data_IF_012546637646
#
_entry.id   IF_012546637646
#
_cell.length_a   1.000
_cell.length_b   1.000
_cell.length_c   1.000
_cell.angle_alpha   90.00
_cell.angle_beta   90.00
_cell.angle_gamma   90.00
#
_symmetry.space_group_name_H-M   'P 1'
#
loop_
_entity.id
_entity.type
_entity.pdbx_description
1 polymer ?
#
# COMPACT_ATOMS: atom_id res chain seq x y z
N UNK A 1 13.84 -1.32 11.84
CA UNK A 1 13.85 -2.99 12.12
C UNK A 1 14.55 -3.83 11.95
N UNK A 2 15.14 -5.09 13.33
CA UNK A 2 16.15 -5.64 12.70
C UNK A 2 15.61 -7.46 13.36
N UNK A 3 15.66 -8.21 12.24
CA UNK A 3 15.35 -9.62 12.49
C UNK A 3 16.73 -10.42 13.13
N UNK A 4 16.30 -11.09 14.24
CA UNK A 4 17.47 -11.80 14.67
C UNK A 4 17.76 -12.99 13.74
N UNK A 5 19.00 -13.36 13.31
CA UNK A 5 18.64 -14.42 12.93
C UNK A 5 19.62 -15.66 13.83
N UNK A 6 18.90 -16.66 13.77
CA UNK A 6 18.90 -17.56 14.62
C UNK A 6 19.47 -18.47 14.16
N UNK A 7 20.62 -19.51 14.59
CA UNK A 7 20.97 -20.63 13.84
C UNK A 7 20.84 -21.77 15.15
N UNK A 8 21.54 -23.21 15.09
CA UNK A 8 21.68 -24.45 15.56
C UNK A 8 19.73 -24.66 15.96
N UNK A 9 20.05 -26.12 16.72
CA UNK A 9 19.19 -26.75 17.95
C UNK A 9 18.33 -25.88 18.75
N UNK A 10 18.88 -24.83 19.09
CA UNK A 10 19.41 -24.05 20.68
C UNK A 10 18.79 -22.62 20.68
N UNK A 11 17.96 -22.21 18.75
CA UNK A 11 18.16 -21.11 18.07
C UNK A 11 18.70 -20.12 18.75
N UNK A 12 19.82 -19.98 18.77
CA UNK A 12 20.82 -19.05 19.63
C UNK A 12 20.55 -17.74 18.43
N UNK A 13 20.70 -16.63 18.42
CA UNK A 13 21.18 -15.40 17.84
C UNK A 13 22.27 -15.13 17.07
N UNK A 14 22.67 -15.60 16.27
CA UNK A 14 24.20 -15.07 16.01
C UNK A 14 24.11 -13.78 14.62
N UNK A 15 23.76 -13.45 14.91
CA UNK A 15 23.51 -11.76 13.99
C UNK A 15 21.88 -11.52 13.84
N UNK A 16 21.74 -10.41 13.30
CA UNK A 16 20.85 -9.63 12.97
C UNK A 16 20.88 -8.83 11.69
N UNK A 17 19.51 -9.20 10.36
CA UNK A 17 19.19 -8.43 9.22
C UNK A 17 18.51 -7.40 9.49
N UNK A 18 19.49 -6.36 9.70
CA UNK A 18 18.82 -4.80 9.38
C UNK A 18 17.75 -4.59 8.16
N UNK A 19 16.83 -5.01 8.33
CA UNK A 19 15.91 -5.35 6.92
C UNK A 19 15.21 -3.41 7.20
N UNK A 20 15.18 -2.38 7.95
CA UNK A 20 14.67 -0.94 7.99
C UNK A 20 16.04 -0.78 8.94
N UNK A 21 16.94 0.69 8.64
CA UNK A 21 17.79 1.09 9.42
C UNK A 21 18.02 2.58 9.10
N UNK A 22 17.39 3.61 10.26
CA UNK A 22 17.93 4.52 10.36
C UNK A 22 17.12 5.54 9.19
N UNK A 23 15.59 5.16 9.12
CA UNK A 23 15.18 5.87 8.39
C UNK A 23 14.22 6.69 8.97
N UNK A 24 13.81 8.05 8.18
CA UNK A 24 13.25 8.97 8.92
C UNK A 24 12.43 9.12 7.30
N UNK A 25 11.16 8.93 7.42
CA UNK A 25 10.30 9.63 6.14
C UNK A 25 8.91 10.33 6.94
N UNK A 26 8.43 11.02 5.85
CA UNK A 26 7.20 11.67 6.34
C UNK A 26 6.50 12.08 5.12
N UNK A 27 5.40 11.83 5.32
CA UNK A 27 4.29 11.39 3.97
C UNK A 27 3.07 13.10 4.72
N UNK A 28 2.19 13.71 3.61
CA UNK A 28 1.63 14.39 4.11
C UNK A 28 -0.09 13.87 3.67
N UNK A 29 -0.66 14.57 4.20
CA UNK A 29 -1.64 14.42 3.80
C UNK A 29 -2.60 14.10 2.48
N UNK A 30 -3.30 13.80 1.56
CA UNK A 30 -3.36 13.03 0.33
C UNK A 30 -2.34 13.52 -0.27
N UNK A 31 -1.34 13.22 -0.19
CA UNK A 31 0.15 12.93 -0.88
C UNK A 31 0.30 11.42 -1.43
N UNK A 32 0.61 10.66 -2.42
CA UNK A 32 1.28 9.61 -2.90
C UNK A 32 2.78 9.56 -2.59
N UNK A 33 3.46 9.23 -1.79
CA UNK A 33 4.64 8.49 -1.43
C UNK A 33 4.43 7.08 -2.26
N UNK A 34 5.62 6.97 -3.25
CA UNK A 34 5.91 6.05 -3.78
C UNK A 34 7.60 5.38 -3.30
N UNK A 35 7.77 4.21 -2.80
CA UNK A 35 8.60 3.60 -1.89
C UNK A 35 9.21 2.45 -3.00
N UNK A 36 10.63 3.12 -4.06
CA UNK A 36 10.98 1.98 -4.76
C UNK A 36 12.68 1.90 -4.74
N UNK A 37 12.81 0.48 -4.93
CA UNK A 37 13.82 -0.49 -4.43
C UNK A 37 14.18 -1.92 -5.10
N UNK A 38 15.32 -2.25 -5.20
CA UNK A 38 15.26 -3.60 -5.47
C UNK A 38 14.33 -4.56 -4.35
N UNK A 39 14.17 -5.71 -4.62
CA UNK A 39 13.45 -7.02 -3.72
C UNK A 39 14.08 -7.43 -2.88
N UNK A 40 13.46 -7.50 -1.84
CA UNK A 40 14.75 -7.51 -0.52
C UNK A 40 14.82 -6.51 0.30
N UNK A 41 15.00 -5.34 -0.71
CA UNK A 41 15.54 -3.74 0.19
C UNK A 41 15.29 -3.56 1.57
N UNK A 42 13.85 -4.07 2.29
CA UNK A 42 12.98 -3.80 3.05
C UNK A 42 11.97 -2.80 3.04
N UNK A 43 11.58 -2.54 1.75
CA UNK A 43 10.64 -1.63 1.87
C UNK A 43 8.56 -1.94 2.76
N UNK A 44 8.33 -3.48 2.41
CA UNK A 44 7.58 -4.48 2.58
C UNK A 44 7.51 -4.33 4.50
N UNK A 45 8.98 -4.04 4.73
CA UNK A 45 9.18 -4.20 6.21
C UNK A 45 8.90 -2.74 6.93
N UNK A 46 9.14 -2.34 6.19
CA UNK A 46 9.04 -0.58 6.49
C UNK A 46 7.25 -0.50 6.44
N UNK A 47 6.50 -0.48 4.84
CA UNK A 47 4.95 -0.54 5.05
C UNK A 47 4.58 -0.97 6.47
N UNK A 48 4.94 -2.05 7.05
CA UNK A 48 4.46 -2.84 7.90
C UNK A 48 4.87 -2.66 9.28
N UNK A 49 6.36 -1.58 9.13
CA UNK A 49 6.03 -0.90 10.54
C UNK A 49 6.03 0.37 10.71
N UNK A 50 5.67 1.22 9.75
CA UNK A 50 4.49 2.31 9.47
C UNK A 50 3.19 2.38 10.00
N UNK A 51 2.66 0.91 9.75
CA UNK A 51 1.38 0.44 9.77
C UNK A 51 1.75 -0.05 11.84
N UNK A 52 2.64 -0.05 12.46
CA UNK A 52 2.68 -1.05 13.77
C UNK A 52 2.33 -2.21 13.50
N UNK A 53 2.39 -3.15 12.20
CA UNK A 53 2.00 -4.47 11.83
C UNK A 53 3.51 -5.36 12.70
N UNK A 54 4.88 -4.50 12.03
CA UNK A 54 6.17 -5.03 13.04
C UNK A 54 6.65 -4.16 13.47
N UNK A 55 6.56 -4.24 15.15
CA UNK A 55 7.24 -3.35 16.01
C UNK A 55 8.61 -2.91 15.44
N UNK A 56 9.23 -1.91 15.54
CA UNK A 56 10.59 -1.12 15.54
C UNK A 56 11.15 -1.62 16.78
N UNK A 57 12.28 -1.69 16.25
CA UNK A 57 13.77 -2.24 17.36
C UNK A 57 14.20 -0.82 17.95
N UNK A 58 13.67 0.41 17.19
CA UNK A 58 14.36 1.52 17.73
C UNK A 58 13.13 2.51 17.04
N UNK A 59 13.30 4.36 17.16
CA UNK A 59 12.48 4.96 16.36
C UNK A 59 10.84 5.33 16.99
N UNK A 60 10.72 6.17 15.92
CA UNK A 60 8.85 6.51 16.21
C UNK A 60 8.30 6.37 14.82
N UNK A 61 6.82 6.05 15.16
CA UNK A 61 5.89 6.33 13.96
C UNK A 61 5.00 6.60 14.75
N UNK A 62 4.76 8.46 14.49
CA UNK A 62 3.49 9.20 14.23
C UNK A 62 2.82 9.63 13.19
N UNK A 63 1.37 9.49 13.52
CA UNK A 63 0.27 9.50 12.78
C UNK A 63 -0.81 10.64 13.22
N UNK A 64 -1.03 11.85 12.30
CA UNK A 64 -1.77 13.04 13.27
C UNK A 64 -1.83 13.70 14.39
N UNK A 65 -0.01 13.74 14.11
CA UNK A 65 0.61 14.12 16.13
C UNK A 65 0.52 13.06 17.05
N UNK A 66 -0.38 11.78 16.86
CA UNK A 66 -0.10 10.82 17.71
C UNK A 66 1.02 9.76 17.42
N UNK A 67 2.04 9.33 18.45
CA UNK A 67 2.95 8.76 18.74
C UNK A 67 2.23 6.90 18.85
N UNK A 68 2.66 6.31 17.91
CA UNK A 68 1.64 4.74 17.20
C UNK A 68 2.46 3.86 18.12
N UNK A 69 4.00 4.30 17.68
CA UNK A 69 4.67 2.91 18.63
C UNK A 69 4.32 2.79 20.29
N UNK A 70 4.48 3.18 20.88
CA UNK A 70 4.25 3.47 22.33
C UNK A 70 2.46 2.97 22.67
N UNK A 71 1.75 2.86 21.90
CA UNK A 71 -0.07 2.29 22.04
C UNK A 71 0.11 0.85 22.24
N UNK A 72 -0.78 0.94 23.34
CA UNK A 72 -1.06 -0.54 23.60
C UNK A 72 -1.87 -0.89 22.27
N UNK A 73 -2.25 -2.64 22.55
CA UNK A 73 -3.23 -2.84 21.80
C UNK A 73 -4.49 -2.51 21.40
N UNK A 74 -5.50 -2.00 22.53
CA UNK A 74 -6.14 -1.32 23.21
C UNK A 74 -6.40 0.00 22.30
N UNK A 75 -5.60 0.69 22.79
CA UNK A 75 -5.28 2.03 22.14
C UNK A 75 -4.85 2.46 20.19
N UNK A 76 -4.64 1.55 20.18
CA UNK A 76 -4.32 0.77 18.40
C UNK A 76 -5.32 0.73 17.81
N UNK A 77 -6.54 0.14 18.24
CA UNK A 77 -7.46 -0.72 17.57
C UNK A 77 -8.39 0.50 16.63
N UNK A 78 -8.88 1.90 17.76
CA UNK A 78 -9.26 3.00 16.46
C UNK A 78 -8.57 3.42 15.52
N UNK A 79 -6.98 3.90 15.60
CA UNK A 79 -5.66 4.01 15.07
C UNK A 79 -6.10 2.77 13.37
N UNK A 80 -6.27 1.02 14.01
CA UNK A 80 -6.30 0.34 12.50
C UNK A 80 -7.40 0.70 11.91
N UNK A 81 -8.84 1.21 11.91
CA UNK A 81 -9.89 1.66 11.21
C UNK A 81 -9.04 2.62 10.32
N UNK A 82 -8.25 3.59 10.44
CA UNK A 82 -7.87 4.97 9.86
C UNK A 82 -6.69 4.21 9.25
N UNK A 83 -5.67 3.22 9.60
CA UNK A 83 -4.44 3.01 9.48
C UNK A 83 -4.36 1.28 8.43
N UNK A 84 -4.66 1.71 6.88
CA UNK A 84 -5.11 0.33 6.14
C UNK A 84 -4.19 -0.16 5.19
N UNK A 85 -4.16 -1.56 5.24
CA UNK A 85 -2.89 -2.17 4.09
C UNK A 85 -3.80 -2.99 2.88
N UNK A 86 -3.31 -2.57 1.51
CA UNK A 86 -3.73 -3.46 0.36
C UNK A 86 -2.31 -4.48 0.02
N UNK A 87 -2.55 -5.76 0.18
CA UNK A 87 -1.37 -6.74 0.17
C UNK A 87 -0.93 -7.15 -1.30
N UNK A 88 0.30 -7.22 -1.18
CA UNK A 88 1.04 -7.69 -2.70
C UNK A 88 0.38 -8.88 -3.28
N UNK A 89 -0.46 -9.85 -2.73
CA UNK A 89 -1.34 -11.02 -3.46
C UNK A 89 -2.79 -10.78 -2.77
N UNK A 90 -3.48 -10.53 -3.72
CA UNK A 90 -4.82 -10.48 -3.39
C UNK A 90 -5.39 -12.23 -3.33
N UNK A 91 -4.98 -13.25 -3.73
CA UNK A 91 -5.11 -14.20 -3.45
C UNK A 91 -5.09 -15.09 -2.26
N UNK A 92 -4.20 -14.63 -1.67
CA UNK A 92 -3.39 -14.76 -0.38
C UNK A 92 -4.23 -14.23 0.90
N UNK A 93 -4.09 -12.93 0.51
CA UNK A 93 -4.99 -11.91 1.17
C UNK A 93 -6.95 -11.65 1.97
N UNK A 94 -7.41 -12.66 0.90
CA UNK A 94 -8.80 -13.01 0.76
C UNK A 94 -8.95 -14.62 1.53
N UNK A 95 -10.11 -14.61 2.59
CA UNK A 95 -10.00 -15.89 3.08
C UNK A 95 -10.95 -16.59 2.05
N UNK A 96 -10.46 -18.11 1.36
CA UNK A 96 -11.01 -18.23 0.57
C UNK A 96 -12.71 -19.27 0.72
N UNK A 97 -13.18 -19.43 1.84
CA UNK A 97 -14.26 -20.11 2.41
C UNK A 97 -15.24 -18.74 2.57
N UNK A 98 -15.13 -17.34 2.52
CA UNK A 98 -15.76 -16.33 2.98
C UNK A 98 -16.31 -15.70 1.87
N UNK A 99 -17.16 -15.08 1.48
CA UNK A 99 -18.09 -14.46 0.28
C UNK A 99 -17.54 -13.07 0.58
N UNK A 100 -17.30 -11.85 -0.63
CA UNK A 100 -17.42 -10.79 -0.60
C UNK A 100 -17.96 -9.96 0.59
N UNK A 101 -19.24 -10.05 0.26
CA UNK A 101 -20.18 -9.71 1.60
C UNK A 101 -18.98 -9.76 3.03
N UNK A 102 -19.07 -10.82 3.31
CA UNK A 102 -18.66 -10.82 4.88
C UNK A 102 -16.93 -10.52 4.77
N UNK A 103 -16.20 -10.87 3.92
CA UNK A 103 -15.13 -10.00 3.77
C UNK A 103 -15.19 -8.96 3.67
N UNK A 104 -16.03 -7.47 3.15
CA UNK A 104 -16.18 -6.61 3.77
C UNK A 104 -17.46 -6.33 4.79
N UNK A 105 -17.81 -6.58 5.19
CA UNK A 105 -18.73 -6.46 6.32
C UNK A 105 -17.92 -6.42 7.85
N UNK A 106 -17.23 -7.75 7.68
CA UNK A 106 -16.93 -8.21 9.00
C UNK A 106 -15.57 -7.29 9.76
N UNK A 107 -15.08 -6.47 8.72
CA UNK A 107 -14.03 -5.18 9.42
C UNK A 107 -14.88 -4.78 9.74
N UNK A 108 -16.22 -3.83 9.07
CA UNK A 108 -17.08 -2.73 9.81
C UNK A 108 -17.63 -3.33 11.11
N UNK A 109 -17.95 -4.53 11.16
CA UNK A 109 -18.78 -4.84 12.23
C UNK A 109 -17.98 -4.50 13.58
N UNK A 110 -16.39 -5.34 13.20
CA UNK A 110 -15.43 -5.09 14.69
C UNK A 110 -15.32 -3.63 14.78
N UNK A 111 -15.26 -2.76 13.65
CA UNK A 111 -14.84 -1.48 14.12
C UNK A 111 -16.00 -0.80 14.77
N UNK A 112 -17.56 -1.34 14.70
CA UNK A 112 -18.92 -1.09 15.27
C UNK A 112 -18.95 0.46 14.10
N UNK A 113 -18.68 -0.21 13.13
CA UNK A 113 -19.38 0.62 11.88
C UNK A 113 -20.47 0.39 11.48
N UNK A 114 -21.88 0.79 10.68
CA UNK A 114 -22.96 0.65 10.51
C UNK A 114 -23.74 -0.14 11.74
N UNK A 115 -24.72 0.63 11.39
CA UNK A 115 -26.10 0.48 13.03
C UNK A 115 -26.50 -1.14 12.68
N UNK A 116 -26.76 -1.62 11.93
CA UNK A 116 -26.91 -3.04 11.63
C UNK A 116 -26.71 -3.90 10.32
N UNK A 117 -26.71 -5.43 10.35
CA UNK A 117 -26.02 -6.22 9.56
C UNK A 117 -26.08 -6.05 7.99
N UNK A 118 -27.53 -5.04 7.63
CA UNK A 118 -28.21 -4.53 6.16
C UNK A 118 -27.49 -3.06 6.36
N UNK A 119 -27.21 -2.09 6.91
CA UNK A 119 -26.95 -1.26 6.75
C UNK A 119 -25.06 -1.10 6.39
N UNK A 120 -24.65 -2.08 7.17
CA UNK A 120 -23.32 -2.58 6.82
C UNK A 120 -23.23 -3.25 5.15
N UNK A 121 -24.30 -4.19 4.64
CA UNK A 121 -24.44 -4.90 3.70
C UNK A 121 -24.34 -3.78 2.38
N UNK A 122 -25.36 -2.17 2.66
CA UNK A 122 -25.64 -1.55 1.31
C UNK A 122 -24.17 -0.49 1.28
N UNK A 123 -23.47 -0.65 2.62
CA UNK A 123 -22.14 0.05 2.84
C UNK A 123 -21.43 -1.05 1.98
N UNK A 124 -21.55 -2.16 2.24
CA UNK A 124 -20.25 -2.90 1.18
C UNK A 124 -21.03 -2.60 -0.01
N UNK A 125 -21.73 -2.81 -0.87
CA UNK A 125 -22.26 -2.54 -2.38
C UNK A 125 -22.18 -1.45 -2.54
N UNK A 126 -22.03 0.10 -2.11
CA UNK A 126 -21.34 1.30 -2.65
C UNK A 126 -20.07 1.32 -2.94
N UNK A 127 -19.36 0.51 -1.64
CA UNK A 127 -17.64 0.17 -1.99
C UNK A 127 -17.27 -0.48 -2.94
N UNK A 128 -17.84 -1.53 -3.51
CA UNK A 128 -17.88 -1.75 -4.55
C UNK A 128 -18.10 -1.17 -5.36
N UNK A 129 -19.09 -0.88 -5.84
CA UNK A 129 -19.47 0.18 -7.09
C UNK A 129 -18.24 1.56 -7.41
N UNK A 130 -17.60 1.78 -6.34
CA UNK A 130 -16.27 2.44 -5.97
C UNK A 130 -15.46 1.74 -6.81
N UNK A 131 -15.10 0.76 -6.74
CA UNK A 131 -14.19 -0.16 -6.94
C UNK A 131 -14.55 -0.62 -8.33
N UNK A 132 -15.74 -0.19 -8.92
CA UNK A 132 -16.03 -0.42 -10.26
C UNK A 132 -16.61 -1.70 -10.23
N UNK A 133 -17.13 -2.30 -9.07
CA UNK A 133 -17.91 -4.00 -9.03
C UNK A 133 -19.01 -3.39 -8.76
N UNK A 134 -19.79 -4.55 -9.30
CA UNK A 134 -21.54 -4.91 -9.20
C UNK A 134 -21.78 -5.08 -7.80
N UNK A 135 -23.12 -4.94 -7.48
CA UNK A 135 -24.14 -5.55 -5.93
C UNK A 135 -23.69 -6.86 -6.20
N UNK A 136 -23.59 -7.56 -7.14
CA UNK A 136 -24.31 -9.57 -7.38
C UNK A 136 -22.46 -9.80 -7.07
N UNK A 137 -21.26 -9.18 -7.13
CA UNK A 137 -19.82 -9.39 -6.58
C UNK A 137 -20.20 -9.95 -5.10
N UNK A 138 -21.02 -8.90 -4.33
CA UNK A 138 -21.15 -9.39 -3.08
C UNK A 138 -20.95 -11.33 -2.11
N UNK A 139 -21.94 -12.08 -3.32
CA UNK A 139 -22.07 -13.32 -2.86
C UNK A 139 -21.16 -14.36 -3.57
N UNK A 140 -20.17 -13.69 -4.46
CA UNK A 140 -19.01 -14.65 -4.92
C UNK A 140 -17.95 -14.52 -3.64
N UNK A 141 -17.69 -16.01 -4.08
CA UNK A 141 -16.30 -16.68 -3.05
C UNK A 141 -15.00 -15.88 -4.26
N UNK A 142 -13.83 -15.62 -3.55
CA UNK A 142 -12.47 -15.58 -3.95
C UNK A 142 -12.15 -16.26 -5.41
N UNK A 143 -12.38 -17.45 -5.53
CA UNK A 143 -12.16 -18.47 -6.53
C UNK A 143 -12.43 -18.17 -7.86
N UNK A 144 -14.39 -17.50 -7.71
CA UNK A 144 -14.71 -17.22 -8.92
C UNK A 144 -14.53 -15.68 -9.25
N UNK A 145 -13.69 -15.38 -8.90
CA UNK A 145 -13.47 -13.86 -9.30
C UNK A 145 -11.91 -14.13 -9.98
N UNK A 146 -12.04 -12.79 -11.11
CA UNK A 146 -10.66 -12.88 -11.41
C UNK A 146 -9.51 -11.77 -10.97
N UNK A 147 -8.20 -12.45 -10.76
CA UNK A 147 -7.08 -11.88 -10.17
C UNK A 147 -7.21 -10.12 -10.07
N UNK A 148 -7.96 -9.60 -11.44
CA UNK A 148 -8.21 -7.43 -10.94
C UNK A 148 -9.61 -7.76 -10.34
N UNK A 149 -10.62 -8.52 -10.40
CA UNK A 149 -11.67 -8.22 -9.24
C UNK A 149 -11.07 -8.68 -8.19
N UNK A 150 -10.56 -9.62 -7.64
CA UNK A 150 -9.52 -9.81 -6.21
C UNK A 150 -9.14 -8.47 -6.08
N UNK A 151 -8.05 -7.95 -6.64
CA UNK A 151 -7.14 -6.77 -5.97
C UNK A 151 -7.88 -5.51 -5.58
N UNK A 152 -9.20 -5.23 -6.67
CA UNK A 152 -10.18 -4.16 -6.55
C UNK A 152 -11.32 -4.93 -4.90
N UNK A 153 -11.52 -6.06 -4.80
CA UNK A 153 -12.14 -6.33 -3.47
C UNK A 153 -10.78 -5.98 -2.15
N UNK A 154 -9.49 -6.43 -2.97
CA UNK A 154 -8.52 -6.30 -1.05
C UNK A 154 -8.47 -4.44 -1.18
N UNK A 155 -8.86 -3.83 -2.23
CA UNK A 155 -8.88 -1.85 -2.06
C UNK A 155 -10.48 -1.51 -1.54
N UNK A 156 -11.23 -2.47 -2.41
CA UNK A 156 -12.42 -2.21 -1.32
C UNK A 156 -12.78 -2.44 0.36
N UNK A 157 -12.05 -3.90 0.56
CA UNK A 157 -12.00 -3.80 2.00
C UNK A 157 -11.34 -2.84 2.66
N UNK A 158 -9.98 -2.17 2.29
CA UNK A 158 -9.56 -1.20 2.88
C UNK A 158 -10.19 0.35 3.27
N UNK A 159 -10.99 0.55 2.14
CA UNK A 159 -11.83 1.56 1.67
C UNK A 159 -13.42 1.08 2.93
N UNK A 160 -13.96 0.27 2.88
CA UNK A 160 -15.25 0.36 3.85
C UNK A 160 -14.59 0.99 4.94
N UNK A 161 -13.86 0.82 5.94
CA UNK A 161 -13.30 1.46 6.97
C UNK A 161 -13.51 3.11 6.84
N UNK A 162 -13.29 3.45 5.63
CA UNK A 162 -12.96 4.94 5.65
C UNK A 162 -11.67 5.25 6.28
N UNK A 163 -10.45 4.91 5.32
CA UNK A 163 -9.14 5.33 6.16
C UNK A 163 -8.35 6.60 5.94
N UNK A 164 -7.61 6.84 6.54
CA UNK A 164 -6.99 8.31 5.83
C UNK A 164 -5.63 8.03 4.96
N UNK A 165 -5.10 6.71 5.82
CA UNK A 165 -3.84 6.56 5.43
C UNK A 165 -3.87 5.11 4.60
N UNK A 166 -3.43 4.40 3.41
CA UNK A 166 -3.33 3.19 2.81
C UNK A 166 -1.76 3.22 2.69
N UNK A 167 -1.38 1.80 3.06
CA UNK A 167 -0.23 1.25 2.64
C UNK A 167 -0.21 0.61 1.81
N UNK A 168 -0.05 0.36 0.48
CA UNK A 168 -0.62 -0.23 -0.80
C UNK A 168 0.85 -1.11 -1.44
N UNK A 169 1.24 -2.15 -1.04
CA UNK A 169 2.08 -2.99 -1.12
C UNK A 169 2.35 -4.26 -2.09
N UNK A 170 2.77 -3.51 -3.25
CA UNK A 170 3.33 -4.37 -4.68
C UNK A 170 2.05 -4.52 -5.47
N UNK A 171 0.85 -3.47 -5.05
CA UNK A 171 -1.35 -3.95 -5.49
C UNK A 171 -1.00 -4.26 -6.63
N UNK A 172 0.02 -4.45 -7.83
CA UNK A 172 -0.56 -4.57 -8.91
C UNK A 172 0.77 -5.28 -9.95
N UNK A 173 1.78 -5.97 -9.03
CA UNK A 173 2.93 -6.60 -9.45
C UNK A 173 2.26 -7.74 -10.05
N UNK A 174 1.20 -8.90 -9.48
CA UNK A 174 0.60 -10.06 -10.41
C UNK A 174 -0.20 -9.97 -11.28
N UNK A 175 -0.49 -8.38 -11.71
CA UNK A 175 -1.72 -8.04 -12.84
C UNK A 175 -1.01 -8.30 -13.90
N UNK A 176 -1.77 -8.33 -15.06
CA UNK A 176 -1.15 -8.01 -16.79
C UNK A 176 -1.03 -6.60 -16.86
N UNK A 177 -0.61 -6.07 -17.75
CA UNK A 177 -0.31 -4.33 -17.61
C UNK A 177 -1.63 -3.67 -18.14
N UNK A 178 -2.66 -3.94 -18.77
CA UNK A 178 -3.82 -3.47 -19.02
C UNK A 178 -4.47 -3.15 -17.80
N UNK A 179 -4.82 -4.51 -16.82
CA UNK A 179 -5.62 -4.61 -15.88
C UNK A 179 -4.86 -3.53 -14.77
N UNK A 180 -3.67 -3.74 -14.70
CA UNK A 180 -2.48 -2.83 -13.61
C UNK A 180 -2.91 -1.49 -14.14
N UNK A 181 -3.24 -0.88 -15.14
CA UNK A 181 -3.61 0.36 -15.62
C UNK A 181 -4.62 0.76 -15.12
N UNK A 182 -6.12 -0.05 -15.12
CA UNK A 182 -7.05 0.04 -14.76
C UNK A 182 -7.03 0.46 -13.26
N UNK A 183 -6.11 -0.42 -12.03
CA UNK A 183 -6.37 -0.67 -11.45
C UNK A 183 -5.16 0.89 -10.53
N UNK A 184 -4.37 1.25 -10.87
CA UNK A 184 -3.35 2.94 -10.87
C UNK A 184 -4.64 4.06 -10.97
N UNK A 185 -5.52 3.65 -12.24
CA UNK A 185 -6.75 5.25 -12.94
C UNK A 185 -7.44 5.09 -11.46
N UNK A 186 -7.85 3.50 -10.78
CA UNK A 186 -9.03 3.49 -9.78
C UNK A 186 -8.09 3.99 -8.19
N UNK A 187 -7.23 3.90 -8.18
CA UNK A 187 -6.53 4.45 -6.78
C UNK A 187 -6.25 6.12 -7.30
N UNK A 188 -6.12 6.48 -8.18
CA UNK A 188 -5.96 8.05 -8.70
C UNK A 188 -7.05 8.60 -8.04
N UNK A 189 -8.52 7.90 -8.59
CA UNK A 189 -9.88 8.15 -8.11
C UNK A 189 -9.86 8.51 -7.25
N UNK A 190 -9.74 7.23 -6.30
CA UNK A 190 -10.12 6.85 -4.86
C UNK A 190 -8.98 8.05 -4.07
N UNK A 191 -7.81 8.16 -4.65
CA UNK A 191 -7.41 9.16 -3.33
C UNK A 191 -7.89 10.52 -3.88
N UNK A 192 -8.59 11.16 -4.74
CA UNK A 192 -9.67 12.28 -5.19
C UNK A 192 -10.27 12.71 -4.03
N UNK A 193 -11.66 11.46 -4.25
CA UNK A 193 -12.98 11.34 -3.77
C UNK A 193 -12.45 11.03 -2.30
N UNK A 194 -12.09 10.36 -1.50
CA UNK A 194 -11.86 10.34 -0.49
C UNK A 194 -10.67 10.77 0.50
N UNK A 195 -9.81 12.19 -0.05
CA UNK A 195 -8.58 12.65 0.13
C UNK A 195 -7.87 11.47 0.63
N UNK A 196 -7.37 10.38 0.19
CA UNK A 196 -6.41 9.53 0.64
C UNK A 196 -5.15 9.77 0.68
N UNK A 197 -4.47 9.67 1.45
CA UNK A 197 -2.82 9.56 2.10
C UNK A 197 -1.98 8.22 1.44
N UNK A 198 -1.02 7.74 0.71
CA UNK A 198 -0.84 6.91 -0.19
C UNK A 198 0.35 6.39 0.41
N UNK A 199 1.15 5.28 0.96
CA UNK A 199 2.66 4.94 0.57
C UNK A 199 2.08 3.99 -0.52
N UNK A 200 3.09 4.42 -1.48
CA UNK A 200 3.14 3.06 -3.00
C UNK A 200 4.46 2.12 -2.97
N UNK A 201 4.46 1.13 -2.47
CA UNK A 201 5.45 0.22 -2.60
C UNK A 201 5.08 -0.66 -3.90
N UNK A 202 6.71 -0.43 -4.98
CA UNK A 202 6.52 -0.83 -6.10
C UNK A 202 8.26 -0.80 -6.19
N UNK A 203 8.41 -1.91 -7.28
CA UNK A 203 9.67 -1.51 -8.14
C UNK A 203 9.24 -1.22 -9.46
N UNK A 204 8.07 -1.20 -9.94
CA UNK A 204 8.22 -0.44 -11.57
C UNK A 204 8.28 1.11 -11.56
N UNK A 205 9.28 1.83 -11.94
CA UNK A 205 9.55 2.97 -11.84
C UNK A 205 8.16 3.59 -12.78
N UNK A 206 8.09 2.87 -14.37
CA UNK A 206 6.88 3.56 -14.67
C UNK A 206 5.55 4.23 -14.31
N UNK A 207 5.17 2.97 -13.08
CA UNK A 207 3.89 3.32 -12.11
C UNK A 207 4.43 4.33 -11.18
N UNK A 208 5.65 4.39 -10.99
CA UNK A 208 6.00 5.55 -10.08
C UNK A 208 5.87 7.38 -10.42
N UNK A 209 6.20 7.34 -11.54
CA UNK A 209 6.01 8.90 -12.94
C UNK A 209 4.74 8.76 -13.02
N UNK A 210 3.57 7.90 -12.90
CA UNK A 210 2.50 8.24 -13.25
C UNK A 210 1.75 8.51 -11.82
N UNK A 211 2.03 7.40 -11.16
CA UNK A 211 0.93 7.76 -9.63
C UNK A 211 1.37 8.67 -8.70
N UNK A 212 2.85 9.06 -8.29
CA UNK A 212 2.86 9.60 -7.00
C UNK A 212 3.63 10.95 -7.37
N UNK A 213 3.81 11.84 -6.49
CA UNK A 213 3.68 13.14 -6.05
C UNK A 213 5.13 13.07 -5.32
N UNK A 214 5.74 12.17 -4.93
CA UNK A 214 7.25 12.41 -4.25
C UNK A 214 7.36 10.53 -4.31
N UNK A 215 8.62 10.55 -4.58
CA UNK A 215 9.34 9.17 -4.15
C UNK A 215 10.59 8.73 -3.72
N UNK A 216 10.86 7.50 -2.87
CA UNK A 216 11.77 7.39 -1.98
C UNK A 216 12.08 6.34 -2.10
N UNK A 217 13.75 6.47 -2.38
CA UNK A 217 14.71 5.27 -3.09
C UNK A 217 15.00 4.11 -1.62
N UNK A 218 14.76 3.30 -1.90
CA UNK A 218 15.00 2.71 -0.77
C UNK A 218 15.94 1.42 -1.18
N UNK A 219 17.65 1.64 -0.55
CA UNK A 219 18.39 0.30 -0.81
C UNK A 219 18.73 0.03 0.70
N UNK A 220 19.26 -1.42 0.78
CA UNK A 220 20.04 -2.42 1.56
C UNK A 220 19.08 -1.33 3.06
N UNK A 221 17.92 -1.41 3.50
CA UNK A 221 17.43 -0.66 4.76
C UNK A 221 17.31 0.60 4.72
N UNK A 222 17.89 1.42 3.83
CA UNK A 222 18.09 2.96 4.15
C UNK A 222 17.04 3.59 2.94
N UNK A 223 16.97 4.77 3.02
CA UNK A 223 15.95 5.97 2.17
C UNK A 223 17.64 6.82 1.80
N UNK A 224 18.08 6.15 0.47
CA UNK A 224 19.13 6.53 -0.25
C UNK A 224 18.88 8.10 -0.88
N UNK A 225 17.25 7.86 -1.77
CA UNK A 225 17.28 9.24 -1.98
C UNK A 225 15.66 9.65 -2.16
N UNK A 226 15.33 10.97 -1.21
CA UNK A 226 14.08 11.70 -1.53
C UNK A 226 13.48 12.72 -1.97
N UNK A 227 12.63 13.37 -2.98
CA UNK A 227 12.44 14.25 -3.24
C UNK A 227 11.06 13.58 -4.27
N UNK A 228 10.83 15.24 -5.08
CA UNK A 228 9.31 14.87 -5.91
C UNK A 228 10.11 14.16 -7.00
N UNK A 229 8.59 13.60 -7.26
CA UNK A 229 9.19 12.05 -8.15
C UNK A 229 9.83 12.42 -9.46
N UNK A 230 9.65 14.09 -10.61
CA UNK A 230 10.14 13.92 -11.84
C UNK A 230 11.23 14.33 -11.07
N UNK A 231 11.45 14.90 -9.85
CA UNK A 231 13.00 15.08 -10.40
C UNK A 231 14.26 13.97 -9.75
N UNK A 232 13.77 12.84 -8.72
CA UNK A 232 14.04 11.67 -8.64
C UNK A 232 14.22 10.80 -10.04
N UNK A 233 13.49 11.06 -11.04
CA UNK A 233 13.03 10.15 -12.50
C UNK A 233 14.18 10.69 -13.13
N UNK A 234 14.20 12.02 -13.19
CA UNK A 234 14.59 12.84 -14.61
C UNK A 234 16.39 12.96 -14.19
N UNK A 235 16.88 13.50 -13.09
CA UNK A 235 17.73 13.80 -12.30
C UNK A 235 18.06 13.57 -11.27
N UNK A 236 18.08 12.12 -10.31
CA UNK A 236 18.73 11.26 -10.02
C UNK A 236 20.11 11.76 -9.20
N UNK A 237 20.27 11.77 -8.38
CA UNK A 237 21.70 12.51 -7.48
C UNK A 237 22.02 11.22 -7.02
N UNK A 238 21.67 9.93 -6.32
CA UNK A 238 22.49 8.48 -6.28
C UNK A 238 22.48 8.19 -6.90
N UNK A 239 24.24 6.89 -7.44
CA UNK A 239 24.54 6.29 -8.16
C UNK A 239 23.69 5.21 -7.64
N UNK A 240 22.89 4.96 -7.08
CA UNK A 240 22.04 3.47 -6.78
C UNK A 240 20.70 3.77 -7.76
N UNK A 241 20.18 4.85 -7.62
CA UNK A 241 18.66 5.57 -8.03
C UNK A 241 19.21 5.80 -9.96
N UNK A 242 20.74 6.08 -10.03
CA UNK A 242 20.58 6.26 -11.46
C UNK A 242 20.34 4.85 -12.33
N UNK A 243 21.40 3.96 -11.67
CA UNK A 243 21.58 2.55 -11.73
C UNK A 243 20.15 1.43 -11.71
N UNK A 244 19.61 1.94 -10.61
CA UNK A 244 17.64 1.94 -10.84
C UNK A 244 16.90 2.29 -11.90
N UNK A 245 17.05 3.50 -12.08
CA UNK A 245 16.31 3.74 -13.44
C UNK A 245 17.06 3.24 -14.66
N UNK A 246 18.46 3.15 -14.53
CA UNK A 246 18.60 2.67 -16.09
C UNK A 246 17.95 1.02 -16.35
N UNK A 247 17.65 -0.05 -15.75
CA UNK A 247 17.83 -0.77 -15.69
C UNK A 247 16.24 -0.79 -15.95
N UNK A 248 15.51 0.30 -16.60
CA UNK A 248 13.95 0.10 -16.31
C UNK A 248 13.73 0.25 -18.49
N UNK A 249 13.38 -0.20 -18.94
CA UNK A 249 12.96 -0.46 -20.23
C UNK A 249 12.49 1.49 -20.80
N UNK A 250 13.17 2.10 -20.85
CA UNK A 250 12.05 3.71 -21.21
C UNK A 250 11.62 3.44 -22.67
N UNK A 251 10.05 2.92 -22.01
CA UNK A 251 9.29 3.09 -22.99
C UNK A 251 9.32 4.47 -23.71
N UNK A 252 9.89 4.67 -25.40
CA UNK A 252 9.97 5.86 -26.02
C UNK A 252 8.70 7.30 -25.72
N UNK A 253 9.26 7.86 -25.06
CA UNK A 253 7.66 9.11 -25.45
C UNK A 253 7.32 9.38 -26.20
N UNK A 254 5.97 8.88 -26.53
CA UNK A 254 4.99 9.22 -27.37
C UNK A 254 4.19 10.60 -26.99
N UNK A 255 4.98 11.64 -27.48
CA UNK A 255 3.99 13.01 -27.42
C UNK A 255 2.75 12.83 -27.44
N UNK A 256 1.90 13.03 -26.14
CA UNK A 256 1.47 14.09 -26.42
C UNK A 256 0.26 13.78 -24.59
N UNK A 257 0.61 15.08 -23.74
CA UNK A 257 -0.20 15.65 -23.19
C UNK A 257 -1.36 16.27 -23.94
N UNK A 258 -2.46 15.92 -24.07
CA UNK A 258 -4.11 16.48 -23.95
C UNK A 258 -4.25 17.90 -23.31
N UNK A 259 -4.27 18.99 -23.75
CA UNK A 259 -5.19 19.94 -22.61
C UNK A 259 -4.12 21.01 -22.21
N UNK A 260 -3.82 22.07 -23.15
CA UNK A 260 -3.06 23.12 -22.86
C UNK A 260 -3.72 23.70 -23.89
N UNK A 261 -4.62 24.10 -24.49
CA UNK A 261 -4.64 25.54 -25.24
C UNK A 261 -6.26 26.03 -25.04
N UNK A 262 -6.02 27.45 -24.57
CA UNK A 262 -7.05 28.57 -24.47
C UNK A 262 -7.62 29.20 -23.34
#
# INVERSE_FOLDING_TARGET
VHFPIRQGVLKRTVGHVRAVDGVDLRIRRGQILALVGESGCGKTTLGRAVLCLVQPTGGRVHFNGRELTRLTRRDMRPMRQRLQCVFQDPASSLNPRLTVATTLTEPMATHGLGENPEDRLETAAQTLAEVQLTREHLWRYPHELSGGQRQRIGIARALCLRPDFVVCDEVTSALDVSVQAEVLRLLLDLRRRHALTLLFITHNIGVVEYLSDTTAVMHEGKIVELGPTERVCTTPEHPYTRRLLAAVPRLSRGTSRPGQTG
#
